data_IF_662273191994
#
_entry.id   IF_662273191994
#
_cell.length_a   1.000
_cell.length_b   1.000
_cell.length_c   1.000
_cell.angle_alpha   90.00
_cell.angle_beta   90.00
_cell.angle_gamma   90.00
#
_symmetry.space_group_name_H-M   'P 1'
#
loop_
_entity.id
_entity.type
_entity.pdbx_description
1 polymer ?
#
# COMPACT_ATOMS: atom_id res chain seq x y z
N UNK A 1 18.06 11.95 -20.86
CA UNK A 1 17.95 11.74 -19.05
C UNK A 1 18.44 12.80 -18.46
N UNK A 2 19.29 13.80 -18.79
CA UNK A 2 19.15 15.16 -18.03
C UNK A 2 17.75 15.99 -18.03
N UNK A 3 17.06 16.42 -18.94
CA UNK A 3 16.38 17.36 -19.03
C UNK A 3 14.99 16.34 -18.43
N UNK A 4 14.69 15.83 -18.02
CA UNK A 4 13.43 14.75 -17.01
C UNK A 4 13.88 15.06 -15.66
N UNK A 5 15.77 14.93 -15.12
CA UNK A 5 16.02 14.64 -13.79
C UNK A 5 15.45 16.12 -13.41
N UNK A 6 16.25 17.38 -14.15
CA UNK A 6 16.04 18.91 -14.16
C UNK A 6 14.34 19.30 -13.40
N UNK A 7 14.17 18.31 -14.42
CA UNK A 7 12.15 18.84 -14.12
C UNK A 7 12.04 18.59 -13.26
N UNK A 8 12.18 17.10 -12.95
CA UNK A 8 12.03 15.99 -11.13
C UNK A 8 12.57 17.20 -10.37
N UNK A 9 13.84 17.69 -10.14
CA UNK A 9 14.43 18.39 -9.16
C UNK A 9 13.48 19.48 -9.22
N UNK A 10 13.55 20.33 -9.90
CA UNK A 10 12.50 21.31 -9.73
C UNK A 10 11.33 21.41 -8.98
N UNK A 11 10.56 20.29 -9.58
CA UNK A 11 8.79 20.16 -8.62
C UNK A 11 9.35 19.80 -7.56
N UNK A 12 9.82 18.84 -7.06
CA UNK A 12 9.97 18.18 -6.17
C UNK A 12 11.76 18.24 -5.02
N UNK A 13 12.48 18.97 -5.59
CA UNK A 13 13.88 19.32 -4.34
C UNK A 13 14.85 18.46 -4.86
N UNK A 14 14.37 17.19 -5.10
CA UNK A 14 15.15 16.06 -5.23
C UNK A 14 14.91 15.45 -6.39
N UNK A 15 15.97 14.84 -7.48
CA UNK A 15 15.77 14.91 -9.09
C UNK A 15 15.35 13.27 -9.12
N UNK A 16 15.81 12.14 -8.13
CA UNK A 16 16.08 10.75 -8.01
C UNK A 16 14.29 10.48 -7.35
N UNK A 17 13.88 11.41 -6.60
CA UNK A 17 12.55 11.10 -5.80
C UNK A 17 11.51 11.62 -6.56
N UNK A 18 12.00 12.82 -7.46
CA UNK A 18 11.51 13.30 -8.56
C UNK A 18 10.73 12.49 -9.65
N UNK A 19 11.67 11.75 -9.87
CA UNK A 19 11.55 10.85 -11.01
C UNK A 19 10.86 9.41 -10.90
N UNK A 20 10.98 8.58 -8.94
CA UNK A 20 10.12 7.91 -8.76
C UNK A 20 8.41 8.49 -8.67
N UNK A 21 8.30 9.56 -8.37
CA UNK A 21 7.19 10.15 -8.07
C UNK A 21 6.29 10.11 -9.55
N UNK A 22 6.93 10.80 -10.20
CA UNK A 22 6.63 11.20 -11.23
C UNK A 22 6.23 9.36 -11.98
N UNK A 23 6.80 8.49 -11.78
CA UNK A 23 6.58 7.47 -12.47
C UNK A 23 5.38 6.72 -11.70
N UNK A 24 5.41 6.85 -10.38
CA UNK A 24 4.20 6.25 -10.12
C UNK A 24 2.88 6.90 -10.38
N UNK A 25 2.93 8.34 -10.42
CA UNK A 25 1.72 9.32 -10.59
C UNK A 25 1.21 8.81 -12.07
N UNK A 26 2.57 8.46 -13.06
CA UNK A 26 1.95 8.12 -14.24
C UNK A 26 1.87 6.31 -14.91
N UNK A 27 1.97 5.85 -13.75
CA UNK A 27 1.05 4.21 -13.52
C UNK A 27 -0.14 4.63 -13.07
N UNK A 28 -0.20 5.13 -11.96
CA UNK A 28 -1.54 5.26 -11.34
C UNK A 28 -2.16 5.83 -12.22
N UNK A 29 -2.39 7.19 -13.20
CA UNK A 29 -3.04 7.32 -14.43
C UNK A 29 -3.29 6.55 -15.65
N UNK A 30 -2.21 5.34 -15.77
CA UNK A 30 -2.54 4.88 -16.71
C UNK A 30 -3.04 3.42 -16.21
N UNK A 31 -3.45 3.35 -15.18
CA UNK A 31 -4.93 1.92 -14.50
C UNK A 31 -5.88 2.81 -15.34
N UNK A 32 -6.14 2.09 -16.70
CA UNK A 32 -7.40 1.90 -17.52
C UNK A 32 -8.64 1.41 -16.66
N UNK A 33 -9.71 0.69 -16.66
CA UNK A 33 -10.56 -0.16 -16.78
C UNK A 33 -10.62 -1.76 -17.29
N UNK A 34 -9.58 -1.72 -17.38
CA UNK A 34 -9.70 -3.37 -18.28
C UNK A 34 -10.27 -4.09 -17.49
N UNK A 35 -10.96 -5.10 -17.53
CA UNK A 35 -11.89 -5.82 -17.40
C UNK A 35 -11.50 -6.96 -16.66
N UNK A 36 -11.84 -7.20 -15.43
CA UNK A 36 -11.34 -8.19 -14.82
C UNK A 36 -12.18 -8.92 -14.97
N UNK A 37 -11.13 -9.95 -15.24
CA UNK A 37 -11.99 -11.88 -15.63
C UNK A 37 -11.84 -11.84 -14.48
N UNK A 38 -12.80 -12.87 -13.90
CA UNK A 38 -12.94 -13.64 -12.75
C UNK A 38 -12.37 -14.65 -12.96
N UNK A 39 -12.14 -15.48 -14.19
CA UNK A 39 -10.47 -16.21 -14.54
C UNK A 39 -9.31 -16.18 -13.60
N UNK A 40 -9.21 -14.47 -13.59
CA UNK A 40 -7.76 -14.46 -13.47
C UNK A 40 -7.96 -13.18 -11.65
N UNK A 41 -8.20 -13.87 -10.82
CA UNK A 41 -8.51 -13.06 -9.59
C UNK A 41 -7.43 -13.26 -9.01
N UNK A 42 -6.89 -12.05 -8.35
CA UNK A 42 -5.79 -11.33 -7.59
C UNK A 42 -6.31 -10.83 -6.50
N UNK A 43 -6.24 -11.38 -5.34
CA UNK A 43 -6.64 -11.29 -3.97
C UNK A 43 -5.86 -9.94 -3.61
N UNK A 44 -6.78 -8.99 -3.55
CA UNK A 44 -6.15 -7.88 -2.54
C UNK A 44 -6.38 -7.59 -1.19
N UNK A 45 -5.71 -7.85 -0.72
CA UNK A 45 -6.06 -7.52 1.41
C UNK A 45 -6.42 -6.77 2.11
N UNK A 46 -7.31 -6.47 2.99
CA UNK A 46 -7.46 -5.56 3.61
C UNK A 46 -7.14 -6.51 5.12
N UNK A 47 -6.15 -5.81 6.06
CA UNK A 47 -6.36 -6.25 7.45
C UNK A 47 -6.54 -5.43 8.13
N UNK A 48 -7.34 -5.91 9.20
CA UNK A 48 -8.08 -5.09 10.35
C UNK A 48 -6.95 -5.75 11.52
N UNK A 49 -5.84 -4.67 12.04
CA UNK A 49 -5.11 -5.14 13.19
C UNK A 49 -5.96 -3.85 14.67
N UNK A 50 -5.64 -4.86 15.43
CA UNK A 50 -5.98 -4.27 16.75
C UNK A 50 -4.67 -4.01 17.49
N UNK A 51 -4.56 -2.61 17.92
CA UNK A 51 -3.02 -2.09 18.58
C UNK A 51 -3.49 -1.64 19.75
N UNK A 52 -2.74 -2.20 20.80
CA UNK A 52 -2.65 -2.01 22.44
C UNK A 52 -1.88 -0.43 22.23
N UNK A 53 -1.96 -0.07 23.77
CA UNK A 53 -1.67 1.23 24.22
C UNK A 53 -0.28 1.95 23.57
N UNK A 54 0.80 0.46 23.98
CA UNK A 54 1.88 0.55 23.24
C UNK A 54 2.31 0.27 21.69
N UNK A 55 1.03 0.49 21.03
CA UNK A 55 1.24 0.87 19.61
C UNK A 55 1.79 -0.87 18.75
N UNK A 56 1.59 -2.44 20.02
CA UNK A 56 2.14 -3.48 19.34
C UNK A 56 0.73 -4.29 18.85
N UNK A 57 0.76 -4.97 18.14
CA UNK A 57 -0.10 -5.57 16.87
C UNK A 57 -0.71 -6.66 18.63
N UNK A 58 -2.16 -6.88 18.75
CA UNK A 58 -2.48 -7.92 19.58
C UNK A 58 -2.65 -9.12 19.22
N UNK A 59 -2.34 -9.48 17.97
CA UNK A 59 -2.11 -10.68 17.14
C UNK A 59 -1.05 -10.99 16.49
N UNK A 60 -0.12 -11.17 16.60
CA UNK A 60 1.28 -11.06 15.43
C UNK A 60 1.16 -12.04 14.14
N UNK A 61 0.70 -13.21 15.11
CA UNK A 61 0.37 -14.45 14.04
C UNK A 61 -0.45 -14.10 12.93
N UNK A 62 -1.22 -12.97 13.14
CA UNK A 62 -1.82 -12.80 11.63
C UNK A 62 -1.09 -12.06 10.99
N UNK A 63 -0.02 -11.22 11.12
CA UNK A 63 0.79 -10.48 10.47
C UNK A 63 1.62 -11.67 9.32
N UNK A 64 1.70 -12.94 10.22
CA UNK A 64 2.54 -14.07 9.35
C UNK A 64 1.77 -14.85 8.40
N UNK A 65 0.75 -15.14 8.75
CA UNK A 65 -0.79 -15.60 8.14
C UNK A 65 -1.23 -14.65 6.56
N UNK A 66 -0.81 -13.19 6.71
CA UNK A 66 -0.60 -12.59 5.73
C UNK A 66 0.05 -12.61 4.75
N UNK A 67 1.56 -12.48 5.43
CA UNK A 67 2.37 -12.68 4.66
C UNK A 67 2.50 -13.76 3.89
N UNK A 68 2.21 -15.28 4.36
CA UNK A 68 2.06 -16.40 3.44
C UNK A 68 1.33 -16.16 2.47
N UNK A 69 -0.09 -15.88 2.46
CA UNK A 69 -1.05 -15.77 1.60
C UNK A 69 -0.95 -15.15 0.67
N UNK A 70 0.39 -13.44 0.85
CA UNK A 70 0.58 -12.80 -0.23
C UNK A 70 1.78 -13.04 -0.87
N UNK A 71 2.66 -14.03 -0.30
CA UNK A 71 4.13 -14.03 -0.76
C UNK A 71 4.95 -13.29 -1.14
N UNK A 72 4.59 -12.02 -0.73
CA UNK A 72 5.21 -10.47 -1.14
C UNK A 72 4.75 -9.92 -2.56
N UNK A 73 3.90 -10.61 -2.88
CA UNK A 73 3.13 -9.91 -4.32
C UNK A 73 1.59 -9.56 -4.22
N UNK A 74 1.50 -8.49 -5.06
CA UNK A 74 0.24 -7.62 -5.17
C UNK A 74 0.48 -6.39 -3.89
N UNK A 75 -1.08 -6.16 -3.80
CA UNK A 75 -1.44 -5.18 -2.81
C UNK A 75 -2.22 -5.88 -0.91
N UNK A 76 -1.55 -5.00 -0.19
CA UNK A 76 -1.85 -5.79 1.42
C UNK A 76 -1.60 -4.56 1.92
N UNK A 77 -2.93 -4.01 2.14
CA UNK A 77 -3.02 -2.63 3.70
C UNK A 77 -3.35 -3.44 4.61
N UNK A 78 -2.62 -2.56 6.18
CA UNK A 78 -3.01 -2.81 7.14
C UNK A 78 -3.76 -1.37 7.35
N UNK A 79 -4.78 -1.69 8.58
CA UNK A 79 -5.89 -0.70 9.31
C UNK A 79 -6.01 -1.35 11.01
N UNK A 80 -5.54 0.38 11.74
CA UNK A 80 -5.74 0.25 12.75
C UNK A 80 -7.68 0.14 12.88
N UNK A 81 -8.07 -0.65 13.99
CA UNK A 81 -8.93 -1.31 14.23
C UNK A 81 -9.15 -0.75 15.80
N UNK A 82 -8.37 -0.09 16.38
CA UNK A 82 -8.10 -0.04 18.24
C UNK A 82 -9.83 0.86 18.32
N UNK A 83 -10.04 2.03 17.61
CA UNK A 83 -11.26 2.40 17.94
C UNK A 83 -12.45 1.92 18.05
N UNK A 84 -12.50 -0.06 17.08
CA UNK A 84 -13.88 -0.20 17.34
C UNK A 84 -14.09 -0.58 19.16
N UNK A 85 -12.84 -0.78 19.81
CA UNK A 85 -12.97 -1.49 21.26
C UNK A 85 -13.56 -0.72 22.22
N UNK A 86 -14.02 0.67 22.09
CA UNK A 86 -14.03 1.85 22.93
C UNK A 86 -15.22 2.29 22.70
N UNK A 87 -15.83 1.45 21.76
CA UNK A 87 -17.42 1.62 21.54
C UNK A 87 -18.36 0.49 22.79
N UNK A 88 -17.46 -0.46 22.62
CA UNK A 88 -17.93 -1.74 23.54
C UNK A 88 -17.73 -1.87 24.84
N UNK A 89 -16.87 -0.77 25.37
CA UNK A 89 -17.00 -0.58 27.11
C UNK A 89 -17.63 0.93 27.23
#
# INVERSE_FOLDING_TARGET
MALLSLRASKEWGDATRGLQLSTAKRAILKLGDRPIHTKNWRPQLLVYLSLDDSLQVHHERMLDLVYQLKAGRGKLYFVDASWQRQKEN
#
